data_IF_094298577736
#
_entry.id   IF_094298577736
#
_cell.length_a   1.000
_cell.length_b   1.000
_cell.length_c   1.000
_cell.angle_alpha   90.00
_cell.angle_beta   90.00
_cell.angle_gamma   90.00
#
_symmetry.space_group_name_H-M   'P 1'
#
loop_
_entity.id
_entity.type
_entity.pdbx_description
1 polymer ?
#
# COMPACT_ATOMS: atom_id res chain seq x y z
N UNK A 1 36.77 17.05 -15.56
CA UNK A 1 38.60 17.40 -16.09
C UNK A 1 39.22 17.38 -15.13
N UNK A 2 39.30 18.74 -14.37
CA UNK A 2 40.17 19.45 -13.51
C UNK A 2 40.33 18.37 -12.22
N UNK A 3 38.83 17.99 -11.21
CA UNK A 3 38.90 17.28 -10.52
C UNK A 3 39.84 16.07 -10.45
N UNK A 4 40.22 14.88 -11.56
CA UNK A 4 40.87 13.88 -11.89
C UNK A 4 41.99 14.35 -11.71
N UNK A 5 42.37 15.52 -12.58
CA UNK A 5 43.77 15.93 -12.29
C UNK A 5 44.44 15.67 -10.78
N UNK A 6 43.59 16.26 -10.12
CA UNK A 6 44.13 16.49 -8.42
C UNK A 6 43.72 15.94 -7.52
N UNK A 7 43.82 14.37 -8.36
CA UNK A 7 43.63 13.47 -7.25
C UNK A 7 44.70 12.18 -7.59
N UNK A 8 45.46 12.43 -8.86
CA UNK A 8 46.11 11.65 -9.26
C UNK A 8 47.80 11.63 -8.35
N UNK A 9 48.02 10.59 -7.90
CA UNK A 9 49.74 10.59 -7.16
C UNK A 9 50.30 11.01 -7.46
N UNK A 10 50.73 10.95 -8.82
CA UNK A 10 52.13 11.25 -9.55
C UNK A 10 52.27 12.33 -9.35
N UNK A 11 52.05 13.61 -8.75
CA UNK A 11 51.86 14.90 -8.08
C UNK A 11 52.63 14.90 -6.79
N UNK A 12 52.58 14.26 -5.85
CA UNK A 12 53.27 14.18 -4.98
C UNK A 12 54.39 13.13 -5.32
N UNK A 13 54.63 12.13 -6.18
CA UNK A 13 55.42 11.36 -6.33
C UNK A 13 55.26 10.03 -6.40
N UNK A 14 54.15 9.53 -6.24
CA UNK A 14 53.25 8.53 -6.58
C UNK A 14 53.07 7.56 -7.65
N UNK A 15 53.30 6.70 -7.86
CA UNK A 15 52.94 5.71 -8.99
C UNK A 15 52.23 5.11 -8.69
N UNK A 16 50.80 5.17 -9.06
CA UNK A 16 49.42 3.62 -9.31
C UNK A 16 49.89 2.45 -10.10
N UNK A 17 50.06 1.46 -9.57
CA UNK A 17 50.33 -0.10 -10.04
C UNK A 17 49.10 -0.28 -9.79
N UNK A 18 48.54 -1.12 -11.18
CA UNK A 18 47.59 -1.66 -10.94
C UNK A 18 47.47 -3.06 -10.82
N UNK A 19 46.64 -3.86 -9.91
CA UNK A 19 46.60 -5.31 -9.61
C UNK A 19 46.84 -6.09 -11.03
N UNK A 20 47.99 -7.24 -10.74
CA UNK A 20 48.15 -8.21 -11.45
C UNK A 20 48.75 -9.49 -10.66
N UNK A 21 47.64 -10.90 -11.35
CA UNK A 21 47.60 -11.78 -10.90
C UNK A 21 47.06 -12.17 -9.62
N UNK A 22 48.29 -12.10 -8.46
CA UNK A 22 47.51 -12.59 -6.79
C UNK A 22 48.04 -11.16 -6.40
N UNK A 23 48.95 -10.18 -7.08
CA UNK A 23 49.01 -8.59 -6.37
C UNK A 23 48.23 -7.80 -6.30
N UNK A 24 47.75 -7.18 -4.99
CA UNK A 24 46.65 -5.88 -4.96
C UNK A 24 47.25 -4.44 -5.98
N UNK A 25 46.33 -3.78 -6.06
CA UNK A 25 46.60 -2.60 -6.14
C UNK A 25 47.59 -1.92 -5.18
N UNK A 26 48.29 -1.20 -5.72
CA UNK A 26 49.64 -0.30 -5.02
C UNK A 26 49.80 0.91 -5.44
N UNK A 27 50.38 2.05 -4.35
CA UNK A 27 50.99 3.12 -4.49
C UNK A 27 52.20 3.08 -4.20
N UNK A 28 53.38 3.13 -5.08
CA UNK A 28 54.41 2.79 -5.25
C UNK A 28 55.49 3.94 -4.82
N UNK A 29 56.44 4.59 -4.62
CA UNK A 29 57.09 6.11 -4.46
C UNK A 29 57.87 5.98 -6.07
N UNK A 30 57.63 6.62 -7.17
CA UNK A 30 58.20 7.15 -7.88
C UNK A 30 59.71 7.42 -8.03
N UNK A 31 60.36 7.53 -9.15
CA UNK A 31 61.56 8.03 -8.85
C UNK A 31 61.55 9.51 -9.80
N UNK A 32 60.65 10.11 -9.73
CA UNK A 32 60.56 11.54 -10.44
C UNK A 32 60.63 12.81 -9.37
N UNK A 33 60.75 13.87 -9.84
CA UNK A 33 60.15 14.76 -8.49
C UNK A 33 58.83 15.13 -8.44
N UNK A 34 58.30 15.24 -7.07
CA UNK A 34 57.16 15.73 -6.73
C UNK A 34 57.17 17.19 -7.30
N UNK A 35 55.84 17.55 -7.76
CA UNK A 35 55.54 18.65 -7.83
C UNK A 35 55.33 19.18 -6.74
N UNK A 36 54.23 18.52 -5.73
CA UNK A 36 53.78 19.04 -4.71
C UNK A 36 53.86 18.24 -3.20
N UNK A 37 54.05 19.14 -2.70
CA UNK A 37 54.51 17.76 -1.17
C UNK A 37 53.01 17.04 -0.92
N UNK A 38 53.41 15.52 -0.26
CA UNK A 38 52.50 14.80 0.06
C UNK A 38 51.13 15.55 0.72
N UNK A 39 51.60 15.96 1.75
CA UNK A 39 50.90 17.07 2.68
C UNK A 39 50.13 17.83 2.20
N UNK A 40 50.97 18.99 1.05
CA UNK A 40 49.74 19.41 0.40
C UNK A 40 48.44 18.83 -0.37
N UNK A 41 49.22 17.88 -1.34
CA UNK A 41 48.21 16.92 -1.72
C UNK A 41 47.37 16.31 -0.64
N UNK A 42 47.43 15.67 0.27
CA UNK A 42 46.54 15.50 1.37
C UNK A 42 45.29 16.38 1.65
N UNK A 43 45.96 17.71 1.83
CA UNK A 43 44.75 18.79 2.04
C UNK A 43 43.69 18.89 1.59
N UNK A 44 44.45 18.82 0.06
CA UNK A 44 43.58 19.82 -1.26
C UNK A 44 42.71 18.36 -1.37
N UNK A 45 43.00 16.71 -1.07
CA UNK A 45 42.06 15.85 -1.07
C UNK A 45 40.97 15.92 0.19
N UNK A 46 40.99 16.19 1.39
CA UNK A 46 40.20 16.89 2.65
C UNK A 46 39.32 17.61 1.95
N UNK A 47 39.66 18.92 0.94
CA UNK A 47 38.89 19.65 0.83
C UNK A 47 37.83 19.32 -0.22
N UNK A 48 38.51 18.71 -1.38
CA UNK A 48 37.81 18.20 -2.31
C UNK A 48 36.78 16.99 -1.88
N UNK A 49 36.54 16.05 -0.94
CA UNK A 49 35.83 15.10 -0.72
C UNK A 49 34.56 15.97 0.62
N UNK A 50 35.26 16.87 1.27
CA UNK A 50 34.20 18.10 2.09
C UNK A 50 33.12 18.54 1.11
N UNK A 51 33.79 18.47 -0.48
CA UNK A 51 33.19 19.72 -1.46
C UNK A 51 31.84 18.17 -1.63
N UNK A 52 32.13 17.22 -1.59
CA UNK A 52 31.60 15.93 -2.20
C UNK A 52 30.28 15.87 -1.83
N UNK A 53 30.31 15.84 0.17
CA UNK A 53 29.45 16.34 0.73
C UNK A 53 28.56 17.10 0.80
N UNK A 54 28.56 18.22 0.43
CA UNK A 54 27.89 19.84 0.22
C UNK A 54 27.06 19.43 -0.83
N UNK A 55 27.28 18.98 -2.21
CA UNK A 55 26.21 18.61 -3.21
C UNK A 55 25.60 17.54 -3.18
N UNK A 56 25.14 16.53 -2.62
CA UNK A 56 24.21 15.61 -2.00
C UNK A 56 23.17 16.59 -1.40
N UNK A 57 22.60 17.55 -2.49
CA UNK A 57 21.32 17.97 -2.21
C UNK A 57 20.30 16.53 -2.05
N UNK A 58 19.86 16.37 -0.67
CA UNK A 58 18.96 15.25 -0.13
C UNK A 58 17.42 15.76 -0.46
N UNK A 59 17.02 15.93 -2.01
CA UNK A 59 15.86 15.49 -2.49
C UNK A 59 15.15 15.06 -1.77
N UNK A 60 14.22 15.68 -0.98
CA UNK A 60 12.92 15.44 -0.07
C UNK A 60 12.22 14.41 -1.20
N UNK A 61 12.27 12.88 -0.74
CA UNK A 61 11.65 11.91 -1.50
C UNK A 61 10.32 12.08 -2.05
N UNK A 62 9.81 12.58 -1.02
CA UNK A 62 8.13 13.21 -1.50
C UNK A 62 8.21 14.89 -1.80
N UNK A 63 7.79 14.60 -3.26
CA UNK A 63 7.22 15.80 -3.30
C UNK A 63 5.75 16.66 -3.76
N UNK A 64 5.56 17.32 -3.11
CA UNK A 64 4.14 17.87 -3.53
C UNK A 64 3.45 17.47 -4.58
N UNK A 65 4.13 18.53 -5.29
CA UNK A 65 3.86 18.44 -7.10
C UNK A 65 3.63 16.78 -7.54
N UNK A 66 4.38 16.03 -7.05
CA UNK A 66 4.22 15.02 -8.05
C UNK A 66 3.82 13.44 -6.61
N UNK A 67 2.55 13.36 -6.57
CA UNK A 67 1.65 12.82 -5.60
C UNK A 67 2.21 11.79 -6.10
N UNK A 68 2.01 10.88 -7.02
CA UNK A 68 2.06 9.46 -7.90
C UNK A 68 3.49 9.25 -7.97
N UNK A 69 4.38 10.02 -7.56
CA UNK A 69 5.87 9.76 -7.76
C UNK A 69 6.51 8.11 -7.05
N UNK A 70 6.61 7.31 -8.01
CA UNK A 70 6.53 6.06 -7.40
C UNK A 70 6.07 4.51 -7.26
N UNK A 71 4.67 5.14 -7.87
CA UNK A 71 3.55 4.56 -7.90
C UNK A 71 3.26 4.26 -9.18
N UNK A 72 3.96 4.94 -10.28
CA UNK A 72 3.40 4.89 -11.49
C UNK A 72 4.27 3.77 -12.20
N UNK A 73 4.21 2.84 -13.25
CA UNK A 73 4.59 2.52 -14.05
C UNK A 73 4.37 3.06 -15.80
N UNK A 74 6.04 3.37 -16.55
CA UNK A 74 5.90 3.45 -17.99
C UNK A 74 4.49 1.97 -18.69
N UNK A 75 3.86 2.86 -19.81
CA UNK A 75 2.94 1.50 -20.07
C UNK A 75 3.58 1.22 -21.38
N UNK A 76 4.86 1.70 -21.69
CA UNK A 76 6.19 1.22 -22.97
C UNK A 76 6.97 -0.15 -22.26
N UNK A 77 7.66 0.18 -21.37
CA UNK A 77 8.63 -0.64 -20.66
C UNK A 77 8.54 -1.17 -19.07
N UNK A 78 7.15 -0.71 -18.92
CA UNK A 78 7.08 -0.93 -17.30
C UNK A 78 7.25 -1.08 -16.17
N UNK A 79 8.83 -0.06 -16.46
CA UNK A 79 9.63 0.26 -15.55
C UNK A 79 9.13 1.74 -14.36
N UNK A 80 9.05 1.75 -13.45
CA UNK A 80 8.80 3.24 -12.69
C UNK A 80 8.99 4.25 -13.30
N UNK A 81 8.41 5.13 -13.07
CA UNK A 81 8.25 6.47 -13.44
C UNK A 81 8.89 7.51 -12.66
N UNK A 82 10.22 8.65 -13.27
CA UNK A 82 10.81 9.38 -12.82
C UNK A 82 9.89 10.84 -12.49
N UNK A 83 10.38 11.88 -12.00
CA UNK A 83 9.15 13.34 -12.24
C UNK A 83 10.30 14.29 -12.36
N UNK A 84 9.72 14.72 -12.79
CA UNK A 84 10.90 16.41 -13.45
C UNK A 84 9.80 17.42 -13.66
N UNK A 85 10.74 18.31 -13.73
CA UNK A 85 10.04 20.19 -13.98
C UNK A 85 10.96 20.05 -14.78
N UNK A 86 10.14 20.62 -16.62
CA UNK A 86 11.09 21.08 -17.29
C UNK A 86 10.62 22.74 -17.62
N UNK A 87 11.71 23.53 -17.83
CA UNK A 87 11.14 25.06 -18.17
C UNK A 87 11.19 25.17 -19.79
N UNK A 88 9.82 25.98 -20.12
CA UNK A 88 9.81 26.11 -21.48
C UNK A 88 10.22 27.46 -21.77
N UNK A 89 9.52 27.85 -22.61
CA UNK A 89 9.83 29.78 -23.28
C UNK A 89 9.40 30.53 -22.20
N UNK A 90 8.20 30.12 -21.83
CA UNK A 90 7.48 31.07 -21.31
C UNK A 90 7.15 30.79 -19.25
N UNK A 91 7.03 29.57 -19.64
CA UNK A 91 6.32 28.40 -18.63
C UNK A 91 7.26 27.18 -17.74
N UNK A 92 6.24 26.81 -16.79
CA UNK A 92 7.12 25.36 -16.68
C UNK A 92 6.35 24.18 -16.60
N UNK A 93 6.89 23.35 -17.17
CA UNK A 93 5.99 21.61 -17.69
C UNK A 93 6.24 20.43 -16.60
N UNK A 94 5.24 19.63 -15.91
CA UNK A 94 5.84 18.70 -14.96
C UNK A 94 5.08 17.57 -15.56
N UNK A 95 6.34 16.43 -15.58
CA UNK A 95 6.08 15.00 -16.77
C UNK A 95 6.14 14.37 -15.53
N UNK A 96 5.99 12.91 -15.99
CA UNK A 96 5.97 11.74 -15.21
C UNK A 96 6.64 11.08 -16.74
N UNK A 97 8.19 11.10 -16.63
CA UNK A 97 8.82 10.59 -17.33
C UNK A 97 9.84 9.20 -17.14
N UNK A 98 9.82 8.61 -18.33
CA UNK A 98 10.89 7.41 -17.96
C UNK A 98 12.50 7.54 -18.33
N UNK A 99 13.45 6.67 -17.46
CA UNK A 99 14.73 6.73 -18.00
C UNK A 99 15.09 6.08 -19.92
N UNK A 100 16.15 6.70 -19.86
CA UNK A 100 16.81 5.94 -21.16
C UNK A 100 16.83 4.25 -20.92
N UNK A 101 16.90 3.41 -21.83
CA UNK A 101 16.70 3.73 -22.95
C UNK A 101 15.01 4.30 -23.52
N UNK A 102 14.37 3.93 -22.59
CA UNK A 102 12.48 4.26 -22.93
C UNK A 102 12.47 6.12 -22.80
N UNK A 103 11.98 6.74 -23.82
CA UNK A 103 11.27 7.65 -24.01
C UNK A 103 10.49 8.50 -23.08
N UNK A 104 9.45 7.30 -22.86
CA UNK A 104 7.89 7.84 -22.44
C UNK A 104 7.68 9.00 -21.80
N UNK A 105 6.96 10.00 -21.98
CA UNK A 105 7.06 11.22 -21.10
C UNK A 105 5.69 11.71 -20.91
N UNK A 106 4.96 11.91 -19.88
CA UNK A 106 3.41 11.89 -20.06
C UNK A 106 3.30 13.18 -19.01
N UNK A 107 2.38 13.98 -19.37
CA UNK A 107 2.27 15.04 -18.51
C UNK A 107 0.96 14.63 -17.17
N UNK A 108 1.88 15.55 -16.28
CA UNK A 108 1.08 15.60 -14.71
C UNK A 108 -0.92 15.12 -14.97
N UNK A 109 -1.22 16.13 -15.72
CA UNK A 109 -2.53 16.42 -15.74
C UNK A 109 -3.05 14.95 -16.53
N UNK A 110 -2.27 14.27 -17.34
CA UNK A 110 -2.95 13.12 -17.72
C UNK A 110 -3.24 11.66 -17.21
N UNK A 111 -2.08 11.89 -16.07
CA UNK A 111 -1.37 10.81 -14.98
C UNK A 111 -2.51 10.91 -14.03
N UNK A 112 -2.74 12.45 -13.39
CA UNK A 112 -3.67 12.41 -12.63
C UNK A 112 -5.65 12.77 -12.93
N UNK A 113 -5.56 13.16 -14.28
CA UNK A 113 -6.83 13.00 -14.56
C UNK A 113 -7.30 11.28 -14.52
N UNK A 114 -6.61 10.19 -15.34
CA UNK A 114 -6.65 9.17 -15.18
C UNK A 114 -7.01 8.59 -13.96
N UNK A 115 -5.62 9.09 -12.85
CA UNK A 115 -6.28 8.59 -11.78
C UNK A 115 -7.46 9.02 -10.97
N UNK A 116 -7.67 10.01 -10.86
CA UNK A 116 -8.70 11.02 -10.11
C UNK A 116 -10.42 10.19 -10.93
N UNK A 117 -10.56 10.13 -12.61
CA UNK A 117 -11.50 9.19 -12.92
C UNK A 117 -11.22 7.30 -12.52
N UNK A 118 -10.16 6.98 -12.13
CA UNK A 118 -10.17 5.96 -11.60
C UNK A 118 -11.05 5.82 -10.10
N UNK A 119 -10.54 6.79 -9.19
CA UNK A 119 -10.81 6.85 -8.14
C UNK A 119 -12.41 7.32 -7.84
N UNK A 120 -13.03 8.46 -8.90
CA UNK A 120 -14.46 8.16 -8.81
C UNK A 120 -15.35 6.99 -9.72
N UNK A 121 -14.71 6.01 -10.41
CA UNK A 121 -15.45 5.03 -10.66
C UNK A 121 -15.62 3.44 -9.53
N UNK A 122 -14.58 4.07 -8.37
CA UNK A 122 -14.34 3.43 -7.41
C UNK A 122 -15.28 3.93 -6.27
N UNK A 123 -15.77 5.19 -6.03
CA UNK A 123 -16.60 5.95 -5.40
C UNK A 123 -18.19 4.98 -5.21
N UNK A 124 -17.80 4.73 -3.89
CA UNK A 124 -19.73 4.24 -3.87
C UNK A 124 -20.79 5.42 -3.96
N UNK A 125 -21.70 5.26 -4.54
CA UNK A 125 -22.66 6.24 -4.08
C UNK A 125 -23.50 5.35 -3.22
N UNK A 126 -24.28 6.68 -2.43
CA UNK A 126 -25.13 6.78 -0.92
C UNK A 126 -25.96 5.55 -1.13
N UNK A 127 -26.76 5.56 -2.17
CA UNK A 127 -27.83 3.98 -2.85
C UNK A 127 -26.86 2.87 -3.08
N UNK A 128 -25.67 2.39 -3.24
CA UNK A 128 -25.46 1.08 -3.30
C UNK A 128 -24.63 0.66 -2.11
N UNK A 129 -24.08 2.11 -1.34
CA UNK A 129 -23.54 1.78 -0.09
C UNK A 129 -24.68 1.51 1.05
N UNK A 130 -25.89 1.57 1.21
CA UNK A 130 -26.88 1.31 1.75
C UNK A 130 -27.41 -0.01 1.50
N UNK A 131 -27.09 -0.62 0.35
CA UNK A 131 -27.27 -1.82 -0.29
C UNK A 131 -26.34 -2.71 0.33
N UNK A 132 -25.38 -2.31 0.02
CA UNK A 132 -24.28 -3.05 -0.05
C UNK A 132 -24.30 -3.32 1.93
N UNK A 133 -24.62 -2.48 2.97
CA UNK A 133 -24.64 -2.24 3.92
C UNK A 133 -26.02 -3.70 4.61
N UNK A 134 -27.08 -3.28 3.84
CA UNK A 134 -28.14 -4.88 3.70
C UNK A 134 -27.43 -5.92 3.78
N UNK A 135 -27.06 -6.40 3.01
CA UNK A 135 -26.71 -7.68 2.39
C UNK A 135 -25.53 -8.32 2.91
N UNK A 136 -24.52 -7.48 3.43
CA UNK A 136 -23.83 -7.69 4.66
C UNK A 136 -24.13 -7.81 5.88
N UNK A 137 -25.27 -7.37 5.89
CA UNK A 137 -25.73 -7.26 7.49
C UNK A 137 -26.91 -8.78 7.53
N UNK A 138 -27.54 -8.92 6.40
CA UNK A 138 -28.14 -10.02 6.10
C UNK A 138 -26.93 -11.59 5.83
N UNK A 139 -26.42 -11.91 5.27
CA UNK A 139 -25.06 -12.08 5.27
C UNK A 139 -24.34 -12.68 6.29
N UNK A 140 -23.75 -11.79 7.26
CA UNK A 140 -23.24 -11.90 8.44
C UNK A 140 -24.85 -12.33 9.60
N UNK A 141 -25.73 -12.06 9.48
CA UNK A 141 -27.04 -12.59 10.19
C UNK A 141 -27.25 -14.00 9.58
N UNK A 142 -26.95 -14.70 8.17
CA UNK A 142 -26.91 -16.09 8.19
C UNK A 142 -25.27 -16.88 9.08
N UNK A 143 -24.82 -16.00 8.86
CA UNK A 143 -23.42 -16.82 9.54
C UNK A 143 -23.66 -17.14 10.80
N UNK A 144 -24.47 -16.16 11.59
CA UNK A 144 -24.87 -16.25 12.69
C UNK A 144 -25.85 -17.56 13.23
N UNK A 145 -26.69 -17.37 12.33
CA UNK A 145 -27.36 -18.44 12.53
C UNK A 145 -27.21 -20.10 12.46
N UNK A 146 -26.14 -20.29 11.50
CA UNK A 146 -25.55 -20.79 11.61
C UNK A 146 -23.79 -21.46 12.15
N UNK A 147 -23.50 -20.34 12.55
CA UNK A 147 -22.47 -20.41 13.82
C UNK A 147 -23.00 -20.27 15.36
N UNK A 148 -24.36 -20.29 15.82
CA UNK A 148 -24.71 -20.01 17.33
C UNK A 148 -24.34 -21.21 17.50
N UNK A 149 -23.80 -21.33 18.73
CA UNK A 149 -23.36 -22.69 19.42
C UNK A 149 -24.18 -23.28 20.10
N UNK A 150 -25.02 -24.48 19.80
CA UNK A 150 -26.23 -24.73 20.36
C UNK A 150 -26.08 -24.63 21.51
N UNK A 151 -27.72 -25.37 22.25
CA UNK A 151 -27.81 -25.87 23.37
C UNK A 151 -26.35 -27.08 24.36
N UNK A 152 -26.28 -27.81 23.35
CA UNK A 152 -25.45 -28.98 23.27
C UNK A 152 -23.50 -28.08 23.42
N UNK A 153 -23.42 -27.41 22.77
CA UNK A 153 -22.09 -26.63 23.20
C UNK A 153 -22.01 -26.28 25.04
N UNK A 154 -23.10 -25.27 25.39
CA UNK A 154 -23.38 -25.18 27.17
C UNK A 154 -23.35 -26.41 27.27
N UNK A 155 -23.93 -27.32 27.19
CA UNK A 155 -24.10 -28.29 28.12
C UNK A 155 -22.50 -29.04 28.24
N UNK A 156 -21.72 -29.04 26.76
CA UNK A 156 -20.60 -29.96 26.87
C UNK A 156 -19.43 -28.78 28.27
N UNK A 157 -19.73 -27.46 27.58
CA UNK A 157 -19.28 -26.49 28.81
C UNK A 157 -19.26 -26.74 30.23
N UNK A 158 -20.81 -27.25 30.39
CA UNK A 158 -21.24 -26.80 31.92
C UNK A 158 -20.06 -28.79 32.26
N UNK A 159 -20.77 -29.53 31.31
CA UNK A 159 -19.97 -31.20 31.99
C UNK A 159 -18.65 -31.20 32.18
N UNK A 160 -17.59 -30.57 31.43
CA UNK A 160 -15.92 -30.46 31.50
C UNK A 160 -16.01 -29.46 32.93
N UNK A 161 -16.74 -28.70 33.36
CA UNK A 161 -16.66 -27.77 34.78
C UNK A 161 -16.91 -28.51 35.98
N UNK A 162 -18.12 -29.39 35.42
CA UNK A 162 -18.50 -30.46 36.48
C UNK A 162 -17.53 -31.37 36.58
N UNK A 163 -16.94 -31.46 35.85
CA UNK A 163 -15.48 -32.82 36.26
C UNK A 163 -14.20 -32.28 36.55
N UNK A 164 -13.95 -31.03 36.51
CA UNK A 164 -13.17 -30.21 37.12
C UNK A 164 -13.38 -30.14 38.63
N UNK A 165 -14.14 -29.94 38.84
CA UNK A 165 -14.70 -29.32 39.84
C UNK A 165 -14.47 -31.31 41.09
N UNK A 166 -15.16 -32.03 40.40
CA UNK A 166 -15.17 -32.99 40.56
C UNK A 166 -13.73 -34.05 40.98
N UNK A 167 -12.64 -33.37 40.21
CA UNK A 167 -10.91 -34.05 40.10
C UNK A 167 -10.29 -33.16 41.26
N UNK A 168 -10.91 -32.07 41.45
CA UNK A 168 -10.22 -30.89 42.71
C UNK A 168 -11.34 -31.85 44.65
N UNK A 169 -12.11 -31.78 44.08
CA UNK A 169 -12.71 -33.21 44.96
C UNK A 169 -12.26 -34.02 45.76
N UNK A 170 -11.83 -34.99 44.66
CA UNK A 170 -10.82 -36.13 44.58
C UNK A 170 -9.62 -36.06 45.41
N UNK A 171 -9.40 -34.88 44.53
CA UNK A 171 -7.71 -34.58 44.71
C UNK A 171 -7.34 -34.04 46.59
N UNK A 172 -8.85 -33.45 46.68
CA UNK A 172 -8.59 -32.83 48.49
C UNK A 172 -8.94 -34.11 48.96
N UNK A 173 -9.74 -35.07 48.94
CA UNK A 173 -9.95 -35.99 49.57
C UNK A 173 -8.73 -37.69 49.51
N UNK A 174 -7.68 -37.17 49.16
CA UNK A 174 -6.61 -38.09 49.23
C UNK A 174 -6.89 -38.82 48.03
N UNK A 175 -7.94 -39.13 47.34
CA UNK A 175 -8.04 -40.36 46.63
C UNK A 175 -7.51 -40.52 45.13
N UNK A 176 -6.71 -39.68 44.97
CA UNK A 176 -5.44 -38.81 43.42
C UNK A 176 -4.79 -38.35 43.61
N UNK A 177 -3.69 -38.79 43.15
CA UNK A 177 -2.34 -38.49 43.03
C UNK A 177 -2.10 -37.09 42.70
N UNK A 178 -1.19 -36.27 42.89
CA UNK A 178 -0.94 -34.64 42.22
C UNK A 178 -0.21 -35.12 40.75
N UNK A 179 -0.07 -36.19 40.62
CA UNK A 179 0.83 -36.22 39.18
C UNK A 179 -0.22 -36.66 38.02
N UNK A 180 -1.52 -37.52 38.98
CA UNK A 180 -2.54 -37.86 38.27
C UNK A 180 -3.49 -36.20 38.13
N UNK A 181 -4.01 -35.87 39.29
CA UNK A 181 -4.51 -34.69 39.39
C UNK A 181 -3.79 -33.77 37.94
N UNK A 182 -2.96 -33.13 38.09
CA UNK A 182 -2.44 -32.35 37.18
C UNK A 182 -2.36 -32.82 35.93
N UNK A 183 -2.54 -33.94 35.30
CA UNK A 183 -2.43 -34.47 34.04
C UNK A 183 -3.96 -34.45 33.37
N UNK A 184 -4.82 -34.93 34.11
CA UNK A 184 -6.75 -34.78 34.13
C UNK A 184 -6.60 -33.67 34.29
N UNK A 185 -6.47 -32.41 35.31
CA UNK A 185 -6.79 -31.12 34.93
C UNK A 185 -6.21 -30.26 33.82
N UNK A 186 -5.28 -30.91 33.50
CA UNK A 186 -4.65 -30.19 32.07
C UNK A 186 -5.49 -30.65 30.91
N UNK A 187 -5.93 -31.90 30.90
CA UNK A 187 -6.42 -32.43 29.57
C UNK A 187 -7.93 -31.43 29.54
N UNK A 188 -8.71 -31.55 31.20
CA UNK A 188 -10.22 -30.78 30.87
C UNK A 188 -9.90 -29.13 31.00
N UNK A 189 -8.77 -28.81 31.04
CA UNK A 189 -8.69 -26.99 30.97
C UNK A 189 -8.47 -27.05 28.96
N UNK A 190 -7.66 -27.77 28.49
CA UNK A 190 -6.98 -27.87 27.22
C UNK A 190 -8.56 -27.38 26.60
N UNK A 191 -9.31 -28.43 26.73
CA UNK A 191 -10.83 -28.43 26.14
C UNK A 191 -11.49 -27.30 26.23
N UNK A 192 -11.45 -27.17 27.79
CA UNK A 192 -12.31 -25.93 28.23
C UNK A 192 -11.97 -24.43 27.57
N UNK A 193 -10.58 -24.51 26.97
CA UNK A 193 -10.15 -23.42 26.05
C UNK A 193 -10.59 -23.48 24.46
N UNK A 194 -10.27 -24.53 24.72
CA UNK A 194 -10.55 -24.50 22.94
C UNK A 194 -12.34 -24.37 22.74
N UNK A 195 -13.29 -24.70 23.67
CA UNK A 195 -14.73 -24.67 23.80
C UNK A 195 -14.54 -23.04 23.80
N UNK A 196 -14.52 -22.29 24.99
CA UNK A 196 -14.24 -20.95 25.27
C UNK A 196 -13.63 -19.85 23.55
N UNK A 197 -12.59 -20.92 23.09
CA UNK A 197 -12.38 -20.05 22.06
C UNK A 197 -13.48 -19.84 20.56
N UNK A 198 -14.27 -21.02 20.63
CA UNK A 198 -15.23 -20.82 19.66
C UNK A 198 -16.17 -19.51 20.38
N UNK A 199 -16.64 -19.68 21.54
CA UNK A 199 -17.42 -18.63 22.39
C UNK A 199 -16.95 -16.94 21.76
N UNK A 200 -15.45 -17.08 21.92
CA UNK A 200 -15.35 -15.61 21.61
C UNK A 200 -15.31 -15.66 20.12
N UNK A 201 -14.88 -16.28 19.43
CA UNK A 201 -14.83 -16.46 17.89
C UNK A 201 -16.34 -15.77 17.09
N UNK A 202 -17.36 -16.03 18.20
CA UNK A 202 -18.82 -16.19 17.88
C UNK A 202 -18.59 -14.43 18.34
N UNK A 203 -18.53 -14.02 19.45
CA UNK A 203 -18.91 -12.49 20.34
C UNK A 203 -18.12 -11.35 19.12
N UNK A 204 -17.14 -11.46 18.63
CA UNK A 204 -16.18 -10.95 17.75
C UNK A 204 -17.06 -10.51 16.07
N UNK A 205 -18.29 -11.17 15.84
CA UNK A 205 -19.24 -11.30 14.81
C UNK A 205 -19.81 -9.44 14.90
N UNK A 206 -20.41 -8.95 16.04
CA UNK A 206 -21.16 -7.87 16.01
C UNK A 206 -19.69 -6.45 15.96
N UNK A 207 -18.59 -6.59 16.75
CA UNK A 207 -17.48 -5.63 15.97
C UNK A 207 -17.29 -5.65 14.46
N UNK A 208 -17.49 -6.86 13.97
CA UNK A 208 -16.90 -7.13 12.65
C UNK A 208 -17.99 -5.91 11.87
N UNK A 209 -19.25 -6.16 12.05
CA UNK A 209 -20.10 -5.48 11.21
C UNK A 209 -20.52 -4.13 11.50
N UNK A 210 -19.55 -3.44 12.52
CA UNK A 210 -19.22 -2.40 12.68
C UNK A 210 -17.90 -1.61 12.08
N UNK A 211 -17.00 -2.56 11.63
CA UNK A 211 -15.86 -2.42 11.42
C UNK A 211 -16.27 -2.45 9.79
N UNK A 212 -16.99 -3.11 9.22
CA UNK A 212 -17.03 -2.99 7.76
C UNK A 212 -18.27 -1.98 7.61
N UNK A 213 -19.29 -1.57 8.56
CA UNK A 213 -19.94 -0.18 8.01
C UNK A 213 -18.66 0.86 8.25
N UNK A 214 -17.91 1.51 8.96
CA UNK A 214 -17.08 2.07 9.45
C UNK A 214 -16.03 2.13 7.90
N UNK A 215 -15.97 0.95 7.29
CA UNK A 215 -14.49 1.07 6.02
C UNK A 215 -15.48 1.35 5.02
N UNK A 216 -17.10 0.61 4.40
CA UNK A 216 -17.55 1.07 3.63
C UNK A 216 -18.06 2.67 3.66
N UNK A 217 -18.06 3.68 5.00
CA UNK A 217 -18.36 4.92 4.72
C UNK A 217 -17.10 5.81 4.99
N UNK A 218 -15.55 4.85 4.77
CA UNK A 218 -15.12 5.43 4.10
C UNK A 218 -14.89 5.89 2.61
N UNK A 219 -15.22 4.68 2.16
CA UNK A 219 -15.24 4.61 0.53
C UNK A 219 -16.34 5.54 0.00
N UNK A 220 -17.31 5.93 0.74
CA UNK A 220 -17.59 7.24 0.43
C UNK A 220 -16.93 8.92 0.27
N UNK A 221 -17.12 8.88 -0.55
CA UNK A 221 -16.67 10.28 -0.94
C UNK A 221 -15.35 9.98 -1.17
N UNK A 222 -14.43 8.94 -1.46
CA UNK A 222 -12.80 8.80 -1.61
C UNK A 222 -12.44 9.83 -2.28
N UNK A 223 -12.56 10.18 -3.77
CA UNK A 223 -12.29 11.29 -4.24
C UNK A 223 -12.36 12.35 -3.71
N UNK A 224 -12.88 12.91 -2.61
CA UNK A 224 -12.60 14.60 -2.21
C UNK A 224 -11.63 14.01 -1.15
N UNK A 225 -11.93 13.02 -0.35
CA UNK A 225 -10.43 13.05 0.74
C UNK A 225 -9.56 12.75 0.08
N UNK A 226 -9.13 12.18 -1.47
CA UNK A 226 -7.65 12.30 -1.82
C UNK A 226 -7.67 14.00 -2.26
N UNK A 227 -8.40 14.54 -2.80
CA UNK A 227 -8.90 16.28 -3.29
C UNK A 227 -7.77 16.87 -1.80
N UNK A 228 -8.78 16.87 -1.10
CA UNK A 228 -8.39 17.82 0.23
C UNK A 228 -7.47 17.29 1.04
N UNK A 229 -6.56 16.37 0.64
CA UNK A 229 -5.76 15.32 1.37
C UNK A 229 -4.59 16.54 1.45
N UNK A 230 -3.34 16.38 2.44
CA UNK A 230 -2.25 16.38 2.32
C UNK A 230 -1.26 15.54 1.27
N UNK A 231 -0.33 15.41 0.93
CA UNK A 231 0.83 15.05 0.37
C UNK A 231 0.64 13.59 0.83
N UNK A 232 0.73 13.17 1.92
CA UNK A 232 1.05 12.27 3.28
C UNK A 232 -0.45 11.49 2.70
N UNK A 233 -1.72 11.94 2.90
CA UNK A 233 -3.00 11.33 2.55
C UNK A 233 -3.20 10.85 1.36
N UNK A 234 -2.80 11.82 0.37
CA UNK A 234 -2.80 11.04 -0.86
C UNK A 234 -1.99 9.67 -1.33
N UNK A 235 -0.46 10.02 -0.63
CA UNK A 235 0.07 8.63 -0.95
C UNK A 235 -0.13 7.36 -0.12
N UNK A 236 -0.70 7.99 0.66
CA UNK A 236 -1.35 6.73 1.90
C UNK A 236 -2.55 6.39 1.29
N UNK A 237 -3.41 6.83 0.62
CA UNK A 237 -4.62 6.41 -0.11
C UNK A 237 -3.85 5.55 -1.69
N UNK A 238 -3.04 6.27 -2.39
CA UNK A 238 -2.85 5.69 -3.46
C UNK A 238 -2.04 4.02 -3.12
N UNK A 239 -1.12 4.34 -1.87
CA UNK A 239 -0.79 2.91 -1.86
C UNK A 239 -1.57 1.35 -1.00
N UNK A 240 -2.52 2.10 -0.72
CA UNK A 240 -3.84 1.23 -0.06
C UNK A 240 -4.35 0.61 -1.45
N UNK A 241 -5.38 1.54 -2.51
CA UNK A 241 -5.30 0.87 -3.16
C UNK A 241 -4.57 -0.01 -3.90
N UNK A 242 -3.35 0.49 -4.05
CA UNK A 242 -2.20 -0.09 -5.27
C UNK A 242 -1.36 -0.56 -4.27
N UNK A 243 -1.44 -2.29 -3.92
CA UNK A 243 -0.22 -2.39 -3.69
C UNK A 243 1.00 -2.70 -3.75
N UNK A 244 0.71 -2.68 -5.24
CA UNK A 244 1.88 -2.21 -6.41
C UNK A 244 1.60 -1.24 -7.06
N UNK A 245 2.91 -0.77 -8.42
CA UNK A 245 2.82 0.03 -8.83
C UNK A 245 1.50 -0.46 -10.14
N UNK A 246 1.50 0.41 -10.72
CA UNK A 246 0.60 0.82 -11.31
C UNK A 246 0.73 1.34 -12.69
N UNK A 247 0.44 1.04 -14.33
CA UNK A 247 0.49 1.57 -15.10
C UNK A 247 -0.65 2.99 -15.59
N UNK A 248 -0.40 3.92 -16.78
CA UNK A 248 -1.56 4.00 -17.09
C UNK A 248 -1.44 4.25 -18.91
N UNK A 249 -2.62 3.52 -19.37
CA UNK A 249 -3.14 4.06 -21.20
C UNK A 249 -4.38 4.37 -21.39
N UNK A 250 -4.25 5.17 -22.62
CA UNK A 250 -5.49 5.60 -22.87
C UNK A 250 -6.60 6.68 -21.97
N UNK A 251 -5.86 7.42 -21.06
CA UNK A 251 -6.63 7.53 -20.05
C UNK A 251 -7.67 6.46 -18.57
N UNK A 252 -6.97 5.19 -19.34
CA UNK A 252 -7.07 4.36 -17.66
C UNK A 252 -5.80 4.13 -17.00
N UNK A 253 -6.82 3.40 -15.95
CA UNK A 253 -5.28 2.88 -14.95
C UNK A 253 -5.29 1.53 -14.94
N UNK A 254 -4.54 0.76 -15.70
CA UNK A 254 -3.97 -0.30 -15.60
C UNK A 254 -3.00 -1.39 -14.46
N UNK A 255 -3.63 -2.16 -13.94
CA UNK A 255 -2.43 -3.17 -12.68
C UNK A 255 -3.54 -4.27 -12.58
N UNK A 256 -2.64 -5.46 -12.51
CA UNK A 256 -2.75 -6.71 -11.73
C UNK A 256 -3.42 -7.09 -10.71
N UNK A 257 -2.87 -6.05 -9.78
CA UNK A 257 -2.99 -6.28 -8.30
C UNK A 257 -4.29 -5.01 -7.36
N UNK A 258 -5.49 -5.06 -8.09
CA UNK A 258 -6.71 -4.43 -7.61
C UNK A 258 -6.38 -5.19 -7.17
N UNK A 259 -7.49 -4.53 -5.17
CA UNK A 259 -8.33 -5.10 -4.45
C UNK A 259 -9.79 -5.88 -5.75
N UNK A 260 -9.88 -6.97 -5.40
CA UNK A 260 -11.27 -7.34 -6.33
C UNK A 260 -12.82 -6.86 -6.14
N UNK A 261 -12.80 -6.37 -5.13
CA UNK A 261 -14.38 -5.76 -4.00
C UNK A 261 -14.29 -4.36 -4.79
N UNK A 262 -13.34 -3.68 -4.89
CA UNK A 262 -12.56 -2.52 -5.58
C UNK A 262 -13.14 -2.31 -7.01
N UNK A 263 -12.57 -3.22 -8.05
CA UNK A 263 -13.08 -3.71 -9.16
C UNK A 263 -14.50 -4.44 -9.21
N UNK A 264 -15.51 -4.93 -8.28
CA UNK A 264 -17.07 -4.75 -8.56
C UNK A 264 -17.63 -3.77 -8.29
N UNK A 265 -16.65 -3.06 -7.10
CA UNK A 265 -17.72 -1.48 -6.76
C UNK A 265 -17.85 -0.83 -8.46
N UNK A 266 -16.75 -0.62 -9.10
CA UNK A 266 -16.45 0.07 -10.23
C UNK A 266 -17.49 -0.73 -11.24
N UNK A 267 -17.57 -1.83 -11.32
CA UNK A 267 -18.34 -2.21 -12.77
C UNK A 267 -19.80 -2.19 -12.35
N UNK A 268 -20.53 -2.29 -10.69
CA UNK A 268 -22.04 -1.95 -10.12
C UNK A 268 -21.72 -0.51 -10.74
N UNK A 269 -20.83 0.43 -10.58
CA UNK A 269 -21.39 1.71 -10.84
C UNK A 269 -21.09 2.01 -12.28
N UNK A 270 -20.38 1.55 -13.59
CA UNK A 270 -20.73 1.56 -14.79
C UNK A 270 -21.71 0.78 -14.94
N UNK A 271 -22.32 0.03 -14.71
CA UNK A 271 -23.79 -0.89 -14.51
C UNK A 271 -25.15 0.26 -14.18
N UNK A 272 -24.93 1.11 -13.26
CA UNK A 272 -25.86 2.20 -13.04
C UNK A 272 -26.06 3.71 -13.71
N UNK A 273 -24.70 4.03 -14.15
CA UNK A 273 -24.61 5.08 -15.25
C UNK A 273 -25.00 4.82 -16.22
N UNK A 274 -24.75 3.20 -16.49
CA UNK A 274 -25.80 2.92 -18.23
C UNK A 274 -27.25 3.09 -18.23
N UNK A 275 -27.92 2.34 -17.16
CA UNK A 275 -29.66 2.62 -17.31
C UNK A 275 -29.81 4.26 -16.97
N UNK A 276 -29.10 4.64 -16.44
CA UNK A 276 -29.56 6.75 -16.22
C UNK A 276 -29.59 7.11 -17.77
N UNK A 277 -28.34 6.49 -18.51
CA UNK A 277 -28.74 6.82 -20.64
C UNK A 277 -30.00 6.62 -20.90
N UNK A 278 -30.52 5.14 -20.39
CA UNK A 278 -31.24 4.96 -21.26
C UNK A 278 -32.87 5.93 -20.78
N UNK A 279 -32.89 6.48 -20.48
CA UNK A 279 -34.40 7.40 -19.98
C UNK A 279 -34.33 8.74 -20.51
N UNK A 280 -34.37 8.86 -21.94
CA UNK A 280 -35.00 10.04 -22.43
C UNK A 280 -35.55 10.20 -22.62
N UNK A 281 -36.80 11.52 -22.15
CA UNK A 281 -37.73 11.42 -21.87
C UNK A 281 -38.63 11.92 -23.51
N UNK A 282 -38.90 11.25 -24.47
CA UNK A 282 -39.75 11.56 -25.79
C UNK A 282 -41.42 12.13 -25.26
N UNK A 283 -40.77 13.79 -24.93
CA UNK A 283 -42.23 14.11 -24.86
C UNK A 283 -42.37 15.22 -25.97
N UNK A 284 -42.71 14.53 -27.54
CA UNK A 284 -43.40 14.54 -28.59
C UNK A 284 -44.41 13.93 -28.72
N UNK A 285 -45.53 14.05 -28.11
CA UNK A 285 -46.90 13.36 -29.06
C UNK A 285 -47.93 13.53 -28.04
N UNK A 286 -48.38 14.34 -27.52
CA UNK A 286 -50.20 14.46 -27.14
C UNK A 286 -50.84 15.89 -28.00
N UNK A 287 -50.72 16.09 -29.12
CA UNK A 287 -51.72 16.96 -29.52
C UNK A 287 -53.34 15.72 -29.61
N UNK A 288 -54.21 16.31 -29.07
CA UNK A 288 -55.62 15.46 -29.36
C UNK A 288 -56.45 17.27 -29.12
N UNK A 289 -56.59 16.88 -30.35
CA UNK A 289 -57.80 18.17 -30.72
C UNK A 289 -59.22 17.79 -29.97
N UNK A 290 -59.62 18.77 -28.96
CA UNK A 290 -60.69 18.37 -28.44
C UNK A 290 -61.84 19.56 -29.58
N UNK A 291 -62.93 18.91 -29.93
CA UNK A 291 -63.99 19.03 -31.11
C UNK A 291 -64.87 19.90 -29.71
N UNK A 292 -65.45 21.34 -30.00
CA UNK A 292 -66.85 21.57 -29.63
C UNK A 292 -67.15 22.40 -30.93
#
# INVERSE_FOLDING_TARGET
MFSIILRNPIYYGGVFVKAYKDEPEIIVDGIHEPIVSKKLFDQVQVVLDAKKKKHHVTHSRINTKFPLKGFLLCPECNRPLTASVCKGRSEHYAYYHCISPCKGRYRIEEAETSFMSFLKSITLNKPVLELLQIIIKEQLQKQLLTSKLGPKHYEKVKLINDKLIKIQDLFIDGQMDKSEYTQAKKRYQDILDELELLEQAQNKQKDIFETYKKGLSKLQNFDKQYVDGDIHNKRLLTGLIFPNKFGFQNKKVQTSDINPLLLKISSINTGFQSKKKRDNPNFKDMSRLVNI
#
